data_IF_032258911645
#
_entry.id   IF_032258911645
#
_cell.length_a   1.000
_cell.length_b   1.000
_cell.length_c   1.000
_cell.angle_alpha   90.00
_cell.angle_beta   90.00
_cell.angle_gamma   90.00
#
_symmetry.space_group_name_H-M   'P 1'
#
loop_
_entity.id
_entity.type
_entity.pdbx_description
1 polymer ?
#
# COMPACT_ATOMS: atom_id res chain seq x y z
N UNK A 1 -2.46 17.19 10.27
CA UNK A 1 -1.40 16.23 10.64
C UNK A 1 -1.95 15.19 10.88
N UNK A 2 -1.43 13.90 9.96
CA UNK A 2 -2.45 12.48 10.10
C UNK A 2 -2.35 12.20 11.63
N UNK A 3 -3.13 11.32 12.43
CA UNK A 3 -3.34 10.66 13.29
C UNK A 3 -2.99 9.62 13.19
N UNK A 4 -1.49 8.92 12.80
CA UNK A 4 -1.33 7.99 12.84
C UNK A 4 -1.37 6.57 14.14
N UNK A 5 -1.64 7.16 15.08
CA UNK A 5 -2.08 5.81 15.79
C UNK A 5 -3.37 5.36 15.82
N UNK A 6 -4.29 6.24 15.66
CA UNK A 6 -6.04 5.72 15.12
C UNK A 6 -5.91 5.15 13.84
N UNK A 7 -4.57 5.06 12.86
CA UNK A 7 -4.94 4.59 11.70
C UNK A 7 -4.12 3.24 11.43
N UNK A 8 -2.95 2.84 12.64
CA UNK A 8 -2.99 1.58 12.66
C UNK A 8 -3.91 0.90 13.92
N UNK A 9 -4.51 1.29 14.79
CA UNK A 9 -5.55 0.49 15.72
C UNK A 9 -6.58 0.26 14.32
N UNK A 10 -7.16 1.30 13.30
CA UNK A 10 -8.06 1.17 12.75
C UNK A 10 -8.30 -0.13 11.66
N UNK A 11 -6.57 0.14 11.21
CA UNK A 11 -5.63 -1.37 10.37
C UNK A 11 -5.92 -2.74 10.96
N UNK A 12 -5.65 -2.50 12.27
CA UNK A 12 -5.21 -3.65 13.24
C UNK A 12 -6.54 -4.15 13.58
N UNK A 13 -7.59 -3.61 13.72
CA UNK A 13 -9.06 -3.94 13.83
C UNK A 13 -9.45 -4.36 12.64
N UNK A 14 -9.08 -4.28 11.74
CA UNK A 14 -9.69 -4.96 9.88
C UNK A 14 -8.70 -5.94 9.96
N UNK A 15 -8.10 -6.41 10.62
CA UNK A 15 -7.42 -7.24 10.52
C UNK A 15 -5.97 -7.62 10.23
N UNK A 16 -5.35 -5.95 9.67
CA UNK A 16 -4.30 -6.10 9.13
C UNK A 16 -3.35 -5.70 10.05
N UNK A 17 -2.68 -6.87 10.84
CA UNK A 17 -1.85 -5.94 11.97
C UNK A 17 -0.39 -5.96 11.75
N UNK A 18 -0.01 -5.99 10.61
CA UNK A 18 1.58 -6.39 9.91
C UNK A 18 2.01 -4.39 9.47
N UNK A 19 0.95 -3.89 9.72
CA UNK A 19 1.15 -2.44 9.42
C UNK A 19 2.36 -1.74 10.40
N UNK A 20 3.74 -1.05 9.68
CA UNK A 20 4.43 -0.64 10.56
C UNK A 20 4.64 0.69 10.15
N UNK A 21 4.90 1.92 10.93
CA UNK A 21 4.72 3.81 10.66
C UNK A 21 6.29 3.74 10.43
N UNK A 22 6.66 4.47 9.33
CA UNK A 22 7.67 4.54 8.74
C UNK A 22 7.74 5.74 8.48
N UNK A 23 8.89 6.84 7.72
CA UNK A 23 9.27 8.72 8.17
C UNK A 23 10.44 8.92 7.22
N UNK A 24 10.29 9.29 5.95
CA UNK A 24 11.44 10.32 5.52
C UNK A 24 11.39 9.59 3.56
N UNK A 25 12.36 9.76 3.08
CA UNK A 25 12.46 9.97 1.38
C UNK A 25 12.51 8.32 1.04
N UNK A 26 11.66 8.25 0.45
CA UNK A 26 11.40 6.67 -0.27
C UNK A 26 11.69 6.88 -1.73
N UNK A 27 13.12 5.22 -1.97
CA UNK A 27 12.70 5.07 -3.66
C UNK A 27 11.53 5.16 -4.46
N UNK A 28 10.53 5.35 -3.39
CA UNK A 28 9.19 5.22 -4.19
C UNK A 28 8.37 6.54 -5.20
N UNK A 29 8.40 6.50 -6.01
CA UNK A 29 7.76 7.69 -6.32
C UNK A 29 5.86 7.78 -5.62
N UNK A 30 5.61 8.78 -5.25
CA UNK A 30 4.76 9.13 -4.40
C UNK A 30 4.47 8.64 -2.97
N UNK A 31 5.80 8.09 -2.61
CA UNK A 31 5.84 8.23 -0.85
C UNK A 31 7.00 9.08 -0.03
N UNK A 32 6.82 9.63 0.29
CA UNK A 32 7.54 11.00 0.97
C UNK A 32 6.66 11.60 1.77
N UNK A 33 7.48 11.91 3.38
CA UNK A 33 6.79 12.37 4.47
C UNK A 33 6.67 11.31 5.30
N UNK A 34 5.41 11.33 5.97
CA UNK A 34 5.18 10.04 7.11
C UNK A 34 4.24 9.22 6.28
N UNK A 35 4.34 7.67 6.57
CA UNK A 35 3.23 6.51 5.98
C UNK A 35 3.58 5.53 7.24
N UNK A 36 2.12 5.00 6.66
CA UNK A 36 1.88 3.44 7.43
C UNK A 36 2.61 2.76 6.22
N UNK A 37 3.55 1.60 6.37
CA UNK A 37 3.28 0.43 5.39
C UNK A 37 2.86 -0.84 5.82
N UNK A 38 3.01 -1.77 5.12
CA UNK A 38 2.14 -3.45 5.21
C UNK A 38 1.91 -4.02 4.32
N UNK A 39 2.64 -5.30 4.90
CA UNK A 39 2.37 -6.73 3.93
C UNK A 39 0.76 -7.22 3.73
N UNK A 40 0.23 -7.54 2.85
CA UNK A 40 -1.54 -8.05 2.81
C UNK A 40 -0.96 -9.28 1.83
N UNK A 41 -2.14 -10.36 2.22
CA UNK A 41 -1.75 -11.05 1.15
C UNK A 41 -2.40 -11.03 -0.14
N UNK A 42 -2.20 -11.27 -1.04
CA UNK A 42 -3.06 -11.00 -2.43
C UNK A 42 -4.39 -11.23 -2.56
N UNK A 43 -5.42 -11.07 -2.11
CA UNK A 43 -6.74 -11.00 -2.15
C UNK A 43 -7.84 -9.78 -3.01
N UNK A 44 -8.95 -10.63 -3.35
CA UNK A 44 -9.44 -9.46 -4.14
C UNK A 44 -9.03 -8.96 -5.61
N UNK A 45 -8.77 -7.54 -5.45
CA UNK A 45 -8.33 -6.89 -7.00
C UNK A 45 -6.77 -7.45 -7.06
N UNK A 46 -5.97 -7.93 -5.88
CA UNK A 46 -4.74 -7.89 -6.04
C UNK A 46 -3.97 -9.02 -6.25
N UNK A 47 -5.26 -10.05 -6.59
CA UNK A 47 -5.07 -11.79 -6.97
C UNK A 47 -4.25 -11.71 -8.34
N UNK A 48 -3.27 -11.83 -8.84
CA UNK A 48 -2.53 -12.38 -10.04
C UNK A 48 -3.27 -12.35 -10.93
N UNK A 49 -4.80 -12.81 -10.80
CA UNK A 49 -5.61 -13.44 -12.42
C UNK A 49 -6.22 -11.99 -12.47
N UNK A 50 -6.10 -11.51 -11.49
CA UNK A 50 -6.85 -9.44 -11.51
C UNK A 50 -5.99 -8.66 -11.89
N UNK A 51 -4.79 -9.06 -11.89
CA UNK A 51 -4.02 -8.36 -12.07
C UNK A 51 -3.40 -7.87 -13.35
N UNK A 52 -3.38 -6.80 -14.06
CA UNK A 52 -2.76 -6.62 -15.96
C UNK A 52 -1.64 -7.34 -16.19
N UNK A 53 -1.71 -8.08 -17.34
CA UNK A 53 -0.99 -8.36 -18.04
C UNK A 53 0.70 -8.64 -17.72
N UNK A 54 1.19 -7.15 -17.64
CA UNK A 54 2.71 -7.25 -17.74
C UNK A 54 2.93 -7.44 -16.02
N UNK A 55 2.48 -7.10 -15.09
CA UNK A 55 2.46 -7.79 -13.92
C UNK A 55 2.73 -9.05 -13.29
N UNK A 56 1.36 -9.78 -13.89
CA UNK A 56 1.73 -11.14 -14.24
C UNK A 56 2.90 -11.95 -14.87
N UNK A 57 3.30 -10.65 -15.85
CA UNK A 57 4.51 -11.59 -16.30
C UNK A 57 5.81 -11.36 -15.66
N UNK A 58 5.73 -10.26 -14.62
CA UNK A 58 7.22 -9.56 -13.77
C UNK A 58 6.85 -10.72 -12.16
N UNK A 59 5.80 -11.10 -12.17
CA UNK A 59 5.90 -12.21 -11.02
C UNK A 59 6.18 -13.28 -11.59
N UNK A 60 6.75 -14.11 -12.78
CA UNK A 60 7.38 -14.61 -13.21
C UNK A 60 8.78 -14.61 -13.37
N UNK A 61 9.15 -13.57 -13.02
CA UNK A 61 10.86 -13.21 -12.61
C UNK A 61 10.97 -13.52 -11.80
N UNK A 62 12.36 -14.12 -11.08
CA UNK A 62 12.79 -13.86 -9.60
C UNK A 62 13.15 -12.99 -9.51
N UNK A 63 13.46 -11.88 -9.84
CA UNK A 63 13.30 -10.64 -9.22
C UNK A 63 11.72 -10.18 -8.81
N UNK A 64 11.79 -9.91 -7.58
CA UNK A 64 10.36 -9.48 -7.04
C UNK A 64 10.38 -8.27 -7.02
N UNK A 65 9.94 -7.59 -8.52
CA UNK A 65 9.68 -5.98 -8.70
C UNK A 65 9.01 -5.37 -7.92
N UNK A 66 9.13 -4.11 -8.16
CA UNK A 66 8.59 -2.93 -7.37
C UNK A 66 7.81 -2.84 -8.45
N UNK A 67 6.38 -3.36 -8.17
CA UNK A 67 5.27 -2.61 -9.28
C UNK A 67 4.08 -1.70 -8.75
N UNK A 68 3.99 -0.68 -9.66
CA UNK A 68 3.07 0.18 -9.06
C UNK A 68 1.86 -0.09 -9.39
N UNK A 69 1.07 -0.91 -7.99
CA UNK A 69 -0.46 -1.05 -8.52
C UNK A 69 -1.41 0.20 -8.57
N UNK A 70 -2.73 0.46 -9.17
CA UNK A 70 -3.55 1.54 -9.10
C UNK A 70 -4.07 1.18 -7.66
N UNK A 71 -4.49 2.41 -6.86
CA UNK A 71 -4.72 2.23 -5.20
C UNK A 71 -6.26 1.51 -5.24
N UNK A 72 -6.75 1.49 -6.32
CA UNK A 72 -7.91 0.82 -6.64
C UNK A 72 -8.10 -0.99 -6.67
N UNK A 73 -7.09 -1.07 -6.55
CA UNK A 73 -6.40 -2.63 -6.08
C UNK A 73 -6.64 -2.85 -4.82
N UNK A 74 -6.73 -1.93 -4.22
CA UNK A 74 -6.34 -2.23 -2.73
C UNK A 74 -7.24 -2.60 -1.97
N UNK A 75 -7.64 -3.40 -0.79
CA UNK A 75 -8.40 -4.08 -0.07
C UNK A 75 -9.59 -3.04 0.31
N UNK A 76 -10.61 -3.01 0.15
CA UNK A 76 -12.10 -2.01 0.39
C UNK A 76 -11.81 -1.53 1.68
N UNK A 77 -11.48 -1.74 2.38
CA UNK A 77 -11.05 -1.66 3.61
C UNK A 77 -10.19 -0.60 4.31
N UNK A 78 -9.03 -1.09 3.46
CA UNK A 78 -7.52 -0.28 3.03
C UNK A 78 -7.68 0.87 2.59
N UNK A 79 -8.51 1.26 1.27
CA UNK A 79 -8.91 2.34 0.53
C UNK A 79 -10.50 3.24 1.81
N UNK A 80 -11.21 2.64 2.05
CA UNK A 80 -12.02 3.31 3.35
C UNK A 80 -11.12 4.20 4.49
N UNK A 81 -10.44 3.33 4.79
CA UNK A 81 -9.38 3.79 5.64
C UNK A 81 -9.02 5.06 5.38
N UNK A 82 -8.33 4.83 4.39
CA UNK A 82 -7.23 5.79 4.02
C UNK A 82 -7.90 7.33 3.58
N UNK A 83 -9.29 7.29 2.86
CA UNK A 83 -10.01 8.02 2.35
C UNK A 83 -10.50 8.79 3.60
N UNK A 84 -10.80 8.19 4.40
CA UNK A 84 -11.53 8.76 6.33
C UNK A 84 -10.54 9.44 6.51
N UNK A 85 -9.45 9.47 6.39
CA UNK A 85 -7.78 9.77 7.18
C UNK A 85 -7.46 10.65 5.69
N UNK A 86 -8.17 10.60 4.70
CA UNK A 86 -7.75 11.77 3.55
C UNK A 86 -6.01 11.86 3.32
N UNK A 87 -6.02 10.25 2.78
CA UNK A 87 -4.25 9.30 2.85
C UNK A 87 -4.39 8.83 1.25
N UNK A 88 -3.37 8.86 0.89
CA UNK A 88 -2.90 7.76 -0.46
C UNK A 88 -2.95 6.65 -0.44
N UNK A 89 -2.75 5.95 -1.02
CA UNK A 89 -2.64 4.09 -1.20
C UNK A 89 -2.18 3.64 -1.90
N UNK A 90 -0.49 3.83 -1.90
CA UNK A 90 0.53 3.37 -2.80
C UNK A 90 0.80 1.88 -2.55
N UNK A 91 0.80 0.76 -3.88
CA UNK A 91 1.34 -0.63 -3.68
C UNK A 91 2.48 -0.40 -4.59
N UNK A 92 3.54 -1.01 -3.62
CA UNK A 92 4.93 -0.17 -3.77
C UNK A 92 5.72 -1.59 -3.77
N UNK A 93 4.84 -3.23 -4.11
CA UNK A 93 5.52 -4.06 -4.51
C UNK A 93 5.01 -5.32 -4.27
N UNK A 94 4.72 -6.62 -5.35
CA UNK A 94 3.87 -7.00 -5.13
C UNK A 94 5.05 -8.38 -5.23
N UNK A 95 4.59 -9.51 -4.67
CA UNK A 95 5.52 -11.02 -4.53
C UNK A 95 4.10 -11.86 -4.90
N UNK A 96 4.20 -13.15 -5.24
CA UNK A 96 3.56 -14.29 -5.55
C UNK A 96 2.09 -14.28 -4.98
N UNK A 97 2.71 -14.22 -2.97
CA UNK A 97 1.73 -13.89 -2.08
C UNK A 97 1.32 -12.98 -1.84
N UNK A 98 2.37 -12.29 -1.60
CA UNK A 98 1.95 -10.71 -0.78
C UNK A 98 1.86 -9.55 -1.79
N UNK A 99 1.26 -8.31 -0.79
CA UNK A 99 1.43 -7.44 -2.29
C UNK A 99 1.84 -6.12 -0.73
N UNK A 100 2.48 -5.47 -0.90
CA UNK A 100 3.40 -4.33 0.11
C UNK A 100 2.52 -3.13 -0.48
N UNK A 101 1.65 -2.15 0.57
CA UNK A 101 0.55 -1.40 1.07
C UNK A 101 1.51 -0.44 1.81
N UNK A 102 1.10 0.84 1.10
CA UNK A 102 1.45 2.01 2.20
C UNK A 102 0.01 3.23 2.28
N UNK A 103 0.10 3.82 3.83
CA UNK A 103 -0.80 4.88 3.02
C UNK A 103 0.39 6.18 3.55
N UNK A 104 -0.03 7.09 2.66
CA UNK A 104 0.60 8.00 2.83
C UNK A 104 -0.29 9.03 2.97
N UNK A 105 0.56 10.59 3.85
CA UNK A 105 -0.62 11.90 3.83
C UNK A 105 0.10 12.37 2.64
N UNK A 106 -0.65 13.21 1.90
CA UNK A 106 -0.32 14.06 0.85
C UNK A 106 0.29 15.31 1.37
N UNK A 107 -0.22 16.03 2.22
CA UNK A 107 0.45 17.22 2.41
C UNK A 107 1.50 17.55 2.78
N UNK A 108 2.74 16.09 2.48
CA UNK A 108 3.90 16.70 2.37
C UNK A 108 4.47 17.11 0.56
N UNK A 109 3.21 17.41 -0.20
CA UNK A 109 3.59 17.54 -1.48
C UNK A 109 3.63 19.46 -1.49
N UNK A 110 3.77 20.08 -0.42
CA UNK A 110 4.57 21.43 -0.21
C UNK A 110 6.02 21.45 -0.12
N UNK A 111 6.45 21.00 -1.52
CA UNK A 111 8.15 22.27 -1.74
C UNK A 111 8.50 22.49 -3.52
#
# INVERSE_FOLDING_TARGET
MTDWERVKRELKEAGYSGFEFDSGDTAVPGLSGEWVSGKIPREGGLKRENQPLWIRILDALPMGDTVEGGPENAPESIRNIATEHGLEVVIYGVSADEARIALCDPSNHDL
#
